data_IF_047069439530
#
_entry.id   IF_047069439530
#
_cell.length_a   1.000
_cell.length_b   1.000
_cell.length_c   1.000
_cell.angle_alpha   90.00
_cell.angle_beta   90.00
_cell.angle_gamma   90.00
#
_symmetry.space_group_name_H-M   'P 1'
#
loop_
_entity.id
_entity.type
_entity.pdbx_description
1 polymer ?
#
# COMPACT_ATOMS: atom_id res chain seq x y z
N UNK A 1 3.73 5.10 -36.39
CA UNK A 1 3.09 6.01 -35.34
C UNK A 1 1.91 5.07 -34.65
N UNK A 2 1.43 4.94 -35.33
CA UNK A 2 -0.32 4.44 -34.70
C UNK A 2 0.01 2.90 -33.74
N UNK A 3 1.00 2.13 -34.42
CA UNK A 3 1.34 0.66 -33.75
C UNK A 3 2.07 1.17 -32.20
N UNK A 4 3.21 2.07 -32.40
CA UNK A 4 3.50 2.50 -31.40
C UNK A 4 2.45 3.33 -29.90
N UNK A 5 1.54 3.73 -30.63
CA UNK A 5 0.09 4.23 -29.52
C UNK A 5 -0.72 3.26 -29.13
N UNK A 6 -0.59 2.81 -29.98
CA UNK A 6 -1.45 1.81 -29.59
C UNK A 6 -0.95 0.63 -28.12
N UNK A 7 0.59 0.46 -28.32
CA UNK A 7 1.41 -0.21 -27.58
C UNK A 7 1.18 0.55 -26.29
N UNK A 8 1.39 1.86 -26.54
CA UNK A 8 1.49 2.49 -24.99
C UNK A 8 -0.24 2.84 -24.11
N UNK A 9 -0.91 2.97 -25.15
CA UNK A 9 -2.24 2.46 -24.24
C UNK A 9 -3.07 1.16 -24.12
N UNK A 10 -1.99 0.12 -24.40
CA UNK A 10 -2.71 -1.02 -24.02
C UNK A 10 -2.01 -1.42 -22.65
N UNK A 11 -0.34 -0.41 -22.85
CA UNK A 11 0.36 -0.86 -21.55
C UNK A 11 -0.07 -0.14 -20.39
N UNK A 12 -0.89 1.29 -20.91
CA UNK A 12 -0.77 1.89 -19.99
C UNK A 12 -2.38 1.33 -19.14
N UNK A 13 -3.49 0.79 -19.70
CA UNK A 13 -5.13 0.12 -19.53
C UNK A 13 -3.87 -1.26 -18.39
N UNK A 14 -3.25 -1.74 -18.87
CA UNK A 14 -2.31 -2.82 -17.95
C UNK A 14 -1.90 -2.46 -16.79
N UNK A 15 -1.27 -1.25 -17.09
CA UNK A 15 -0.36 -0.60 -15.84
C UNK A 15 -1.98 0.03 -14.52
N UNK A 16 -2.65 0.44 -15.07
CA UNK A 16 -3.88 0.89 -14.47
C UNK A 16 -4.73 -0.09 -13.39
N UNK A 17 -4.86 -1.72 -14.19
CA UNK A 17 -5.20 -2.84 -14.16
C UNK A 17 -4.68 -3.34 -13.01
N UNK A 18 -3.46 -3.27 -12.89
CA UNK A 18 -2.38 -3.81 -12.09
C UNK A 18 -2.10 -3.14 -10.97
N UNK A 19 -2.81 -1.34 -10.70
CA UNK A 19 -2.36 -0.72 -9.66
C UNK A 19 -3.36 -0.63 -9.35
N UNK A 20 -4.81 -0.81 -9.63
CA UNK A 20 -6.48 -1.49 -9.15
C UNK A 20 -6.41 -2.34 -8.25
N UNK A 21 -5.89 -3.49 -8.54
CA UNK A 21 -5.59 -4.54 -8.07
C UNK A 21 -4.44 -4.25 -6.56
N UNK A 22 -3.13 -3.93 -7.12
CA UNK A 22 -2.54 -3.73 -5.69
C UNK A 22 -3.07 -2.61 -4.71
N UNK A 23 -3.89 -1.79 -4.64
CA UNK A 23 -4.77 -0.74 -4.00
C UNK A 23 -5.73 -1.75 -2.95
N UNK A 24 -6.58 -2.42 -4.34
CA UNK A 24 -7.34 -3.75 -3.57
C UNK A 24 -7.10 -4.62 -2.97
N UNK A 25 -5.99 -5.04 -2.90
CA UNK A 25 -5.45 -6.30 -2.78
C UNK A 25 -5.14 -5.77 -0.72
N UNK A 26 -4.47 -4.33 -0.77
CA UNK A 26 -4.02 -3.45 0.15
C UNK A 26 -5.46 -3.42 1.38
N UNK A 27 -6.56 -3.00 0.38
CA UNK A 27 -7.68 -2.43 1.02
C UNK A 27 -8.07 -3.19 1.73
N UNK A 28 -8.43 -4.72 0.94
CA UNK A 28 -9.10 -5.72 1.23
C UNK A 28 -8.34 -6.09 3.23
N UNK A 29 -7.13 -6.35 3.21
CA UNK A 29 -6.42 -6.70 4.21
C UNK A 29 -6.65 -5.95 4.95
N UNK A 30 -6.10 -4.35 4.94
CA UNK A 30 -6.90 -3.48 6.02
C UNK A 30 -8.27 -3.45 6.57
N UNK A 31 -9.37 -3.58 5.60
CA UNK A 31 -10.71 -4.01 5.78
C UNK A 31 -10.97 -5.53 6.61
N UNK A 32 -10.18 -6.44 6.71
CA UNK A 32 -10.57 -7.82 7.16
C UNK A 32 -9.99 -7.56 8.54
N UNK A 33 -8.60 -7.52 8.67
CA UNK A 33 -7.75 -7.11 10.10
C UNK A 33 -7.87 -6.29 11.15
N UNK A 34 -8.33 -5.02 10.19
CA UNK A 34 -8.49 -3.60 10.95
C UNK A 34 -6.63 -3.48 12.01
N UNK A 35 -5.71 -3.68 11.89
CA UNK A 35 -4.48 -3.57 11.88
C UNK A 35 -3.89 -2.31 11.44
N UNK A 36 -3.02 -1.55 12.23
CA UNK A 36 -2.34 -0.39 11.79
C UNK A 36 -1.43 -0.34 10.60
N UNK A 37 -0.84 -2.00 11.22
CA UNK A 37 0.38 -2.40 9.68
C UNK A 37 -0.63 -2.47 8.08
N UNK A 38 -1.70 -2.66 8.19
CA UNK A 38 -1.97 -2.66 7.16
C UNK A 38 -2.53 -1.78 6.39
N UNK A 39 -3.11 -0.18 7.16
CA UNK A 39 -2.82 0.72 6.81
C UNK A 39 -2.13 1.33 6.25
N UNK A 40 -0.54 1.13 6.70
CA UNK A 40 0.84 1.56 6.30
C UNK A 40 0.82 0.81 5.14
N UNK A 41 0.30 -0.29 4.97
CA UNK A 41 0.95 -0.79 3.42
C UNK A 41 -0.67 -0.39 2.26
N UNK A 42 -1.43 0.14 2.53
CA UNK A 42 -2.40 0.89 1.86
C UNK A 42 -2.19 1.71 1.25
N UNK A 43 -1.64 2.83 2.18
CA UNK A 43 -1.08 3.78 2.25
C UNK A 43 0.27 4.06 1.11
N UNK A 44 1.06 3.24 1.04
CA UNK A 44 2.34 2.86 0.31
C UNK A 44 2.03 2.42 -1.10
N UNK A 45 1.21 1.32 -1.22
CA UNK A 45 0.46 1.17 -2.55
C UNK A 45 -0.16 2.73 -2.89
N UNK A 46 -0.91 3.45 -2.70
CA UNK A 46 -1.52 4.26 -2.98
C UNK A 46 -0.84 5.37 -3.67
N UNK A 47 0.21 5.66 -2.52
CA UNK A 47 1.38 7.30 -3.12
C UNK A 47 2.47 6.49 -4.11
N UNK A 48 2.94 5.15 -4.11
CA UNK A 48 3.31 4.55 -5.07
C UNK A 48 2.53 4.85 -6.34
N UNK A 49 1.69 4.18 -6.40
CA UNK A 49 0.65 4.22 -7.63
C UNK A 49 0.67 5.28 -8.56
N UNK A 50 0.44 6.36 -7.51
CA UNK A 50 0.04 7.88 -7.94
C UNK A 50 1.80 8.64 -8.02
N UNK A 51 2.60 8.46 -7.96
CA UNK A 51 3.98 8.69 -8.40
C UNK A 51 4.29 7.55 -9.59
N UNK A 52 3.83 6.42 -9.87
CA UNK A 52 4.22 5.66 -10.79
C UNK A 52 3.06 6.41 -12.01
N UNK A 53 1.90 6.75 -12.06
CA UNK A 53 0.90 7.79 -12.94
C UNK A 53 1.26 8.68 -13.23
N UNK A 54 1.44 9.79 -12.42
CA UNK A 54 1.81 11.14 -12.41
C UNK A 54 3.77 11.50 -12.69
N UNK A 55 4.54 10.41 -12.26
CA UNK A 55 5.72 10.98 -12.54
C UNK A 55 6.55 10.09 -13.63
N UNK A 56 5.53 8.67 -14.34
CA UNK A 56 6.57 7.76 -15.13
C UNK A 56 5.02 8.22 -16.41
N UNK A 57 4.06 7.41 -15.93
CA UNK A 57 3.35 7.92 -17.32
C UNK A 57 2.57 9.12 -17.60
N UNK A 58 2.77 10.37 -16.63
CA UNK A 58 2.19 11.17 -16.85
C UNK A 58 4.02 12.25 -17.88
N UNK A 59 5.31 11.72 -17.65
CA UNK A 59 6.59 12.54 -18.40
C UNK A 59 5.83 12.00 -20.02
N UNK A 60 5.78 10.54 -19.84
CA UNK A 60 5.61 9.71 -21.48
C UNK A 60 4.25 9.99 -22.19
N UNK A 61 3.16 10.48 -21.55
CA UNK A 61 1.96 11.14 -22.21
C UNK A 61 2.44 12.47 -22.66
N UNK A 62 3.20 12.82 -21.83
CA UNK A 62 3.43 14.71 -22.45
C UNK A 62 4.15 14.45 -23.65
N UNK A 63 5.24 13.55 -23.10
CA UNK A 63 6.55 13.64 -24.58
C UNK A 63 5.58 13.39 -25.81
N UNK A 64 4.20 12.10 -25.62
CA UNK A 64 3.83 11.82 -27.01
C UNK A 64 2.98 13.46 -27.68
N UNK A 65 2.37 14.03 -26.57
CA UNK A 65 1.85 15.45 -27.17
C UNK A 65 2.52 16.67 -27.53
N UNK A 66 3.85 16.80 -26.88
CA UNK A 66 4.68 18.07 -27.64
C UNK A 66 5.58 17.11 -28.77
N UNK A 67 5.51 15.60 -28.74
CA UNK A 67 6.33 15.38 -30.24
C UNK A 67 5.22 15.82 -31.56
N UNK A 68 4.13 15.78 -30.84
CA UNK A 68 3.16 16.25 -32.09
C UNK A 68 3.19 17.81 -32.63
N UNK A 69 3.60 18.56 -31.25
CA UNK A 69 3.66 19.91 -31.52
C UNK A 69 4.90 20.26 -31.78
N UNK A 70 4.83 21.21 -32.61
CA UNK A 70 5.85 22.23 -33.50
C UNK A 70 6.47 23.09 -32.17
N UNK A 71 6.67 23.01 -31.11
CA UNK A 71 7.42 23.93 -30.12
C UNK A 71 8.91 23.94 -29.95
N UNK A 72 9.42 25.07 -29.34
CA UNK A 72 10.58 25.36 -29.55
C UNK A 72 11.26 24.63 -28.74
N UNK A 73 12.55 24.20 -29.02
CA UNK A 73 13.75 23.26 -27.82
C UNK A 73 13.08 23.65 -26.61
N UNK A 74 13.70 24.89 -26.25
CA UNK A 74 13.70 25.60 -25.19
C UNK A 74 12.15 25.05 -24.34
N UNK A 75 11.13 25.40 -24.46
CA UNK A 75 10.34 24.98 -23.90
C UNK A 75 9.99 23.57 -23.78
N UNK A 76 10.36 23.01 -24.93
CA UNK A 76 10.42 21.10 -24.45
C UNK A 76 11.15 20.55 -23.53
N UNK A 77 12.43 21.12 -23.47
CA UNK A 77 13.30 20.91 -22.13
C UNK A 77 12.86 21.35 -20.82
N UNK A 78 12.16 22.72 -21.12
CA UNK A 78 11.51 22.52 -19.47
C UNK A 78 10.18 21.54 -19.01
N UNK A 79 9.46 21.40 -20.24
CA UNK A 79 8.57 20.53 -19.67
C UNK A 79 8.81 19.01 -19.54
N UNK A 80 9.44 18.46 -20.21
CA UNK A 80 10.11 17.46 -20.24
C UNK A 80 10.83 17.39 -18.65
N UNK A 81 11.55 18.07 -18.08
CA UNK A 81 11.83 17.91 -16.73
C UNK A 81 10.47 17.86 -15.54
N UNK A 82 9.85 19.02 -15.94
CA UNK A 82 8.74 19.50 -14.63
C UNK A 82 7.71 18.05 -14.48
N UNK A 83 7.58 17.72 -15.02
CA UNK A 83 6.43 16.10 -14.72
C UNK A 83 6.60 15.41 -13.98
N UNK A 84 7.95 15.15 -14.39
CA UNK A 84 8.51 13.65 -13.14
C UNK A 84 8.95 14.06 -12.05
N UNK A 85 9.38 15.88 -11.60
CA UNK A 85 9.42 16.35 -10.26
C UNK A 85 8.27 16.21 -9.66
N UNK A 86 7.31 16.15 -10.13
CA UNK A 86 5.50 16.52 -9.68
C UNK A 86 5.13 14.90 -8.80
N UNK A 87 6.10 13.85 -9.20
CA UNK A 87 5.81 12.83 -8.75
C UNK A 87 6.72 12.58 -7.90
N UNK A 88 8.22 13.07 -7.33
CA UNK A 88 8.79 12.65 -6.41
C UNK A 88 8.06 12.36 -5.05
N UNK A 89 7.39 13.92 -4.66
CA UNK A 89 6.61 13.82 -3.09
C UNK A 89 6.04 12.24 -3.23
N UNK A 90 5.71 11.84 -4.27
CA UNK A 90 4.73 10.54 -3.73
C UNK A 90 5.27 9.49 -3.65
N UNK A 91 6.60 9.51 -4.27
CA UNK A 91 7.52 8.59 -4.17
C UNK A 91 8.05 8.21 -3.24
N UNK A 92 8.25 9.40 -2.46
CA UNK A 92 9.09 10.05 -0.89
C UNK A 92 8.61 9.30 0.10
N UNK A 93 7.05 9.90 0.22
CA UNK A 93 5.99 8.97 1.06
C UNK A 93 5.76 7.79 0.90
N UNK A 94 5.35 7.31 -0.73
CA UNK A 94 5.60 5.28 -0.02
C UNK A 94 6.87 4.95 0.03
N UNK A 95 8.23 5.44 0.23
CA UNK A 95 8.92 5.02 0.75
C UNK A 95 9.06 5.03 2.08
N UNK A 96 8.72 6.05 2.64
CA UNK A 96 8.74 6.12 4.28
C UNK A 96 7.78 5.53 4.30
N UNK A 97 6.61 5.30 4.10
CA UNK A 97 5.36 4.39 4.31
C UNK A 97 5.83 2.43 4.19
N UNK A 98 6.58 2.34 2.88
CA UNK A 98 7.09 1.06 2.83
C UNK A 98 8.23 0.93 4.27
N UNK A 99 9.50 2.02 4.32
CA UNK A 99 10.11 1.52 6.07
C UNK A 99 9.37 1.45 6.78
N UNK A 100 8.05 1.73 7.34
CA UNK A 100 7.23 2.53 8.24
C UNK A 100 6.79 0.79 8.74
N UNK A 101 5.88 0.48 7.57
CA UNK A 101 5.52 -1.06 7.25
C UNK A 101 6.22 -1.72 7.92
N UNK A 102 7.65 -1.97 6.84
CA UNK A 102 8.64 -3.25 7.48
C UNK A 102 8.56 -3.10 8.97
N UNK A 103 9.37 -1.86 9.88
CA UNK A 103 9.27 -1.71 11.28
C UNK A 103 8.24 -1.93 11.97
N UNK A 104 6.87 -1.74 11.56
CA UNK A 104 5.67 -2.10 12.15
C UNK A 104 5.58 -3.63 12.14
N UNK A 105 5.72 -4.35 11.29
CA UNK A 105 5.72 -6.02 10.86
C UNK A 105 6.72 -6.58 11.89
N UNK A 106 7.35 -5.90 12.55
CA UNK A 106 8.43 -6.43 13.49
C UNK A 106 8.43 -5.72 14.83
N UNK A 107 7.66 -5.21 15.03
CA UNK A 107 7.00 -4.74 16.41
C UNK A 107 7.81 -3.38 17.08
N UNK A 108 8.11 -2.51 15.78
CA UNK A 108 9.10 -1.61 16.06
C UNK A 108 8.68 -0.27 15.36
N UNK A 109 8.24 0.98 16.03
CA UNK A 109 8.25 2.29 15.78
C UNK A 109 8.80 2.63 15.23
N UNK A 110 8.93 3.72 14.37
CA UNK A 110 10.32 4.50 13.65
C UNK A 110 9.88 5.62 14.56
N UNK A 111 11.93 6.27 15.50
CA UNK A 111 11.99 6.98 15.94
C UNK A 111 11.53 8.53 16.12
N UNK A 112 11.16 9.33 16.46
CA UNK A 112 10.87 10.55 16.32
C UNK A 112 12.30 11.14 15.12
N UNK A 113 12.96 11.37 15.67
CA UNK A 113 14.44 11.80 15.08
C UNK A 113 14.16 10.87 13.25
N UNK A 114 14.02 10.01 13.48
CA UNK A 114 14.19 9.41 11.94
C UNK A 114 12.92 9.93 11.15
N UNK A 115 11.61 10.16 11.93
CA UNK A 115 10.40 10.74 11.29
C UNK A 115 10.95 12.20 10.35
N UNK A 116 11.42 13.07 11.30
CA UNK A 116 11.80 14.79 11.43
C UNK A 116 13.36 14.77 10.68
N UNK A 117 13.94 13.66 10.70
CA UNK A 117 14.84 13.72 9.39
C UNK A 117 14.81 13.05 8.49
N UNK A 118 13.87 12.09 7.58
CA UNK A 118 13.88 11.53 6.43
C UNK A 118 13.43 12.20 5.08
N UNK A 119 12.37 13.65 5.63
CA UNK A 119 11.97 13.89 4.35
C UNK A 119 13.04 15.39 4.27
N UNK A 120 13.88 16.10 4.96
CA UNK A 120 14.72 16.88 4.73
C UNK A 120 15.62 16.40 4.53
N UNK A 121 16.38 15.02 4.54
CA UNK A 121 17.21 14.63 3.86
C UNK A 121 16.95 14.30 2.34
N UNK A 122 15.87 14.13 1.69
CA UNK A 122 15.54 14.36 0.32
C UNK A 122 15.43 15.50 -0.08
N UNK A 123 15.53 16.52 0.38
CA UNK A 123 15.66 18.21 0.20
C UNK A 123 17.05 18.80 -0.12
N UNK A 124 17.79 17.88 1.49
CA UNK A 124 19.62 18.34 1.26
C UNK A 124 19.77 17.58 -0.33
N UNK A 125 19.54 16.19 -0.32
CA UNK A 125 20.13 15.30 -1.23
C UNK A 125 19.67 15.88 -2.82
N UNK A 126 18.45 16.89 -3.02
CA UNK A 126 18.18 17.74 -4.09
C UNK A 126 18.97 18.70 -4.34
N UNK A 127 18.87 19.64 -3.57
CA UNK A 127 20.25 20.59 -3.09
C UNK A 127 21.32 20.37 -3.57
N UNK A 128 22.19 19.81 -2.63
CA UNK A 128 23.38 19.36 -3.10
C UNK A 128 23.36 18.31 -4.75
N UNK A 129 22.53 17.77 -5.19
CA UNK A 129 22.39 17.13 -6.89
C UNK A 129 22.71 18.25 -7.41
N UNK A 130 22.09 19.24 -7.68
CA UNK A 130 21.87 20.56 -8.05
C UNK A 130 23.52 20.96 -8.11
N UNK A 131 23.71 21.48 -6.66
CA UNK A 131 25.07 22.29 -6.27
C UNK A 131 25.87 21.35 -7.06
N UNK A 132 25.89 20.49 -7.19
CA UNK A 132 27.26 19.53 -8.23
C UNK A 132 27.39 18.99 -9.75
N UNK A 133 25.73 19.01 -10.24
CA UNK A 133 25.62 19.84 -11.34
C UNK A 133 26.25 21.29 -12.11
N UNK A 134 25.81 22.17 -11.27
CA UNK A 134 26.20 23.65 -10.92
C UNK A 134 27.62 24.07 -10.97
N UNK A 135 28.39 22.97 -10.27
CA UNK A 135 29.89 22.63 -10.63
C UNK A 135 30.32 22.16 -11.49
N UNK A 136 29.52 21.57 -12.26
CA UNK A 136 30.50 20.73 -13.50
C UNK A 136 30.74 18.99 -12.30
N UNK A 137 30.72 18.91 -11.37
CA UNK A 137 31.21 17.69 -11.03
C UNK A 137 30.31 16.27 -11.38
N UNK A 138 29.06 16.53 -11.74
CA UNK A 138 28.07 15.59 -12.01
C UNK A 138 27.94 15.90 -13.84
N UNK A 139 28.43 15.53 -14.63
CA UNK A 139 27.60 15.60 -15.83
C UNK A 139 26.67 14.95 -16.74
N UNK A 140 25.72 16.17 -16.87
CA UNK A 140 23.94 15.40 -17.23
C UNK A 140 24.18 14.87 -18.62
N UNK A 141 23.64 14.35 -18.86
CA UNK A 141 24.04 13.39 -20.43
C UNK A 141 22.78 13.96 -21.06
N UNK A 142 23.34 14.01 -22.77
CA UNK A 142 21.80 14.39 -22.84
C UNK A 142 20.75 13.96 -23.14
N UNK A 143 20.65 12.85 -22.37
CA UNK A 143 18.90 11.94 -22.25
C UNK A 143 18.98 12.73 -20.73
N UNK A 144 18.79 13.70 -20.27
CA UNK A 144 18.90 13.63 -18.88
C UNK A 144 17.61 13.24 -17.97
N UNK A 145 16.52 12.73 -18.87
CA UNK A 145 15.61 12.03 -18.36
C UNK A 145 15.67 11.03 -17.22
N UNK A 146 16.82 9.81 -18.88
CA UNK A 146 17.41 8.74 -18.62
C UNK A 146 18.28 8.43 -17.19
N UNK A 147 18.90 9.71 -17.29
CA UNK A 147 19.83 10.05 -16.27
C UNK A 147 19.17 9.72 -15.02
N UNK A 148 18.02 11.05 -14.19
CA UNK A 148 16.77 10.82 -13.51
C UNK A 148 16.50 9.65 -13.08
N UNK A 149 16.18 9.06 -14.17
CA UNK A 149 15.66 7.86 -13.82
C UNK A 149 16.19 7.21 -13.34
N UNK A 150 17.73 6.33 -13.56
CA UNK A 150 18.48 5.97 -13.04
C UNK A 150 18.75 6.07 -11.71
N UNK A 151 19.19 7.49 -12.04
CA UNK A 151 18.97 8.03 -9.93
C UNK A 151 18.03 7.44 -8.86
N UNK A 152 16.88 7.65 -9.86
CA UNK A 152 15.46 7.02 -8.98
C UNK A 152 15.84 5.69 -8.44
N UNK A 153 15.84 4.66 -9.68
CA UNK A 153 16.06 3.47 -9.50
C UNK A 153 17.14 3.00 -8.88
N UNK A 154 18.50 3.43 -8.25
CA UNK A 154 19.04 3.51 -7.52
C UNK A 154 19.19 3.52 -5.65
N UNK A 155 18.16 5.04 -5.91
CA UNK A 155 17.72 5.26 -4.85
C UNK A 155 16.55 4.23 -3.90
N UNK A 156 16.13 3.71 -4.78
CA UNK A 156 14.47 2.86 -4.94
C UNK A 156 15.34 1.75 -4.32
N UNK A 157 16.92 1.38 -4.82
CA UNK A 157 16.78 0.20 -4.49
C UNK A 157 17.75 0.01 -3.14
N UNK A 158 17.79 1.31 -2.81
CA UNK A 158 19.37 1.68 -1.62
C UNK A 158 17.53 1.55 -0.15
N UNK A 159 16.39 2.03 -0.58
CA UNK A 159 15.21 1.97 0.11
C UNK A 159 14.58 0.73 0.95
N UNK A 160 15.49 -0.02 -0.80
CA UNK A 160 14.62 -1.57 -0.44
C UNK A 160 15.64 -2.57 0.78
N UNK A 161 16.95 -2.31 0.58
CA UNK A 161 18.15 -2.42 1.43
C UNK A 161 17.52 -2.04 2.83
N UNK A 162 17.39 -0.85 3.23
CA UNK A 162 16.68 -0.42 4.29
C UNK A 162 15.45 -1.01 4.86
N UNK A 163 14.58 -1.25 3.87
CA UNK A 163 13.38 -2.23 4.16
C UNK A 163 13.67 -3.96 4.56
N UNK A 164 14.88 -4.06 3.82
CA UNK A 164 15.20 -6.22 4.56
C UNK A 164 15.36 -5.67 6.04
N UNK A 165 16.44 -4.68 6.48
CA UNK A 165 16.76 -5.04 7.84
C UNK A 165 16.14 -5.41 9.01
N UNK A 166 14.92 -4.60 8.91
CA UNK A 166 14.09 -5.08 10.04
C UNK A 166 14.05 -6.56 10.40
N UNK A 167 13.82 -7.29 9.13
CA UNK A 167 13.28 -8.81 9.11
C UNK A 167 14.52 -9.74 9.64
N UNK A 168 15.75 -9.10 9.46
CA UNK A 168 17.06 -9.79 9.83
C UNK A 168 17.26 -9.84 11.33
N UNK A 169 17.05 -8.48 12.00
CA UNK A 169 17.51 -8.46 13.11
C UNK A 169 16.67 -9.34 14.01
N UNK A 170 17.21 -9.43 15.24
CA UNK A 170 16.05 -10.07 16.12
C UNK A 170 14.99 -9.35 16.19
N UNK A 171 14.40 -10.10 16.18
CA UNK A 171 12.61 -9.62 16.12
C UNK A 171 12.32 -9.39 17.89
N UNK A 172 12.23 -8.30 18.35
CA UNK A 172 11.01 -8.47 19.69
C UNK A 172 10.50 -9.00 20.24
N UNK A 173 9.18 -9.09 19.12
CA UNK A 173 7.85 -9.83 19.10
C UNK A 173 7.82 -10.58 17.73
N UNK A 174 8.07 -12.06 17.70
CA UNK A 174 8.00 -13.05 17.11
C UNK A 174 6.10 -13.09 16.29
N UNK A 175 5.51 -12.74 17.44
CA UNK A 175 4.03 -13.13 16.64
C UNK A 175 3.40 -11.97 15.90
N UNK A 176 3.74 -10.63 15.92
CA UNK A 176 3.28 -9.29 14.95
C UNK A 176 4.41 -9.79 13.80
N UNK A 177 4.79 -9.75 13.47
CA UNK A 177 5.41 -10.42 12.45
C UNK A 177 4.50 -11.43 11.93
N UNK A 178 4.49 -12.99 12.06
CA UNK A 178 3.28 -13.56 12.04
C UNK A 178 2.17 -13.09 11.17
N UNK A 179 1.52 -12.32 12.23
CA UNK A 179 0.57 -11.62 12.26
C UNK A 179 0.29 -10.69 11.21
N UNK A 180 1.66 -9.89 10.26
CA UNK A 180 1.63 -9.60 8.98
C UNK A 180 1.81 -10.38 7.56
N UNK A 181 1.56 -11.70 7.93
CA UNK A 181 1.58 -12.85 6.93
C UNK A 181 2.89 -12.66 5.95
N UNK A 182 3.81 -12.65 6.59
CA UNK A 182 5.41 -11.95 6.41
C UNK A 182 6.10 -13.11 6.82
N UNK A 183 6.85 -13.69 5.97
CA UNK A 183 8.57 -13.81 6.69
C UNK A 183 9.37 -13.67 5.91
N UNK A 184 10.82 -13.78 6.16
CA UNK A 184 12.36 -13.84 5.48
C UNK A 184 12.58 -13.90 4.41
N UNK A 185 11.58 -15.49 4.33
CA UNK A 185 12.64 -15.57 2.10
C UNK A 185 10.90 -14.66 1.52
N UNK A 186 9.83 -14.49 1.85
CA UNK A 186 8.99 -13.79 1.60
C UNK A 186 9.23 -12.59 1.20
N UNK A 187 9.95 -11.76 2.30
CA UNK A 187 10.51 -10.51 2.08
C UNK A 187 11.64 -10.84 1.15
N UNK A 188 12.49 -11.73 0.85
CA UNK A 188 13.42 -11.85 0.36
C UNK A 188 12.79 -11.84 -1.54
N UNK A 189 11.81 -12.54 -1.66
CA UNK A 189 10.90 -12.64 -2.72
C UNK A 189 10.67 -10.99 -3.22
N UNK A 190 10.21 -10.14 -2.64
CA UNK A 190 9.55 -9.14 -2.53
C UNK A 190 10.90 -8.48 -3.24
N UNK A 191 12.18 -8.23 -2.71
CA UNK A 191 13.07 -7.51 -2.15
C UNK A 191 13.98 -8.19 -4.21
N UNK A 192 13.59 -9.21 -4.41
CA UNK A 192 13.86 -9.95 -5.94
C UNK A 192 13.32 -9.50 -6.99
N UNK A 193 12.01 -9.15 -6.95
CA UNK A 193 10.84 -8.38 -7.69
C UNK A 193 11.31 -7.11 -7.62
N UNK A 194 12.03 -6.30 -6.82
CA UNK A 194 12.46 -5.11 -7.18
C UNK A 194 14.27 -5.16 -7.79
N UNK A 195 14.93 -6.29 -7.42
CA UNK A 195 16.12 -5.84 -8.27
C UNK A 195 15.47 -6.26 -9.41
N UNK A 196 14.74 -7.33 -9.94
CA UNK A 196 14.23 -7.43 -11.39
C UNK A 196 13.83 -6.55 -12.45
N UNK A 197 12.79 -6.03 -11.60
CA UNK A 197 12.17 -4.46 -12.40
C UNK A 197 13.19 -3.50 -12.37
N UNK A 198 14.43 -3.44 -11.36
CA UNK A 198 15.20 -2.11 -11.64
C UNK A 198 16.38 -2.50 -12.68
N UNK A 199 16.68 -3.74 -12.64
CA UNK A 199 17.59 -3.99 -13.95
C UNK A 199 17.14 -4.23 -15.12
N UNK A 200 15.49 -4.33 -15.21
CA UNK A 200 14.94 -4.37 -16.62
C UNK A 200 15.12 -2.93 -16.82
N UNK A 201 14.69 -1.78 -16.11
CA UNK A 201 14.74 -0.21 -16.26
C UNK A 201 15.84 0.32 -16.48
N UNK A 202 17.40 -0.51 -16.29
CA UNK A 202 18.62 -0.06 -16.73
C UNK A 202 18.37 0.08 -18.01
N UNK A 203 17.78 -1.07 -18.76
CA UNK A 203 17.72 -0.75 -20.26
C UNK A 203 16.33 -0.01 -20.28
N UNK A 204 16.01 0.39 -20.06
CA UNK A 204 14.67 1.42 -20.29
C UNK A 204 15.45 2.29 -21.78
N UNK A 205 13.86 1.89 -22.48
CA UNK A 205 14.31 2.68 -24.04
C UNK A 205 15.27 2.51 -24.85
N UNK A 206 16.34 1.18 -24.53
CA UNK A 206 17.27 0.63 -25.29
C UNK A 206 16.93 -0.21 -26.63
N UNK A 207 15.81 -0.36 -26.49
CA UNK A 207 15.32 -1.36 -28.06
C UNK A 207 14.28 -0.83 -28.49
N UNK A 208 13.79 1.01 -28.37
CA UNK A 208 12.64 1.33 -28.73
C UNK A 208 11.53 0.99 -27.18
N UNK A 209 10.06 1.82 -28.37
CA UNK A 209 9.15 1.33 -27.39
C UNK A 209 8.66 0.36 -26.68
N UNK A 210 9.09 -1.14 -27.36
CA UNK A 210 8.57 -2.49 -26.94
C UNK A 210 9.37 -2.79 -25.41
N UNK A 211 10.27 -2.23 -25.65
CA UNK A 211 11.67 -2.60 -24.04
C UNK A 211 10.66 -1.53 -23.13
N UNK A 212 10.40 -0.29 -23.64
CA UNK A 212 9.65 0.93 -22.78
C UNK A 212 8.38 -0.23 -21.91
N UNK A 213 7.66 -0.47 -22.98
CA UNK A 213 6.41 -1.26 -22.66
C UNK A 213 6.43 -2.12 -21.61
N UNK A 214 7.56 -3.14 -22.01
CA UNK A 214 8.14 -4.20 -21.28
C UNK A 214 8.59 -3.54 -19.92
N UNK A 215 9.76 -2.82 -19.90
CA UNK A 215 9.61 -2.31 -18.39
C UNK A 215 8.60 -1.69 -17.39
N UNK A 216 8.21 -1.03 -18.07
CA UNK A 216 6.66 -0.58 -17.21
C UNK A 216 5.66 -1.74 -16.71
N UNK A 217 5.25 -2.75 -17.54
CA UNK A 217 4.47 -4.10 -16.72
C UNK A 217 5.80 -4.34 -15.74
N UNK A 218 6.52 -5.29 -16.23
CA UNK A 218 7.83 -5.80 -14.85
C UNK A 218 7.63 -4.30 -13.88
N UNK A 219 8.03 -3.46 -13.61
CA UNK A 219 7.55 -2.67 -12.82
C UNK A 219 6.51 -2.78 -12.06
N UNK A 220 5.11 -1.88 -12.63
CA UNK A 220 3.81 -2.10 -11.71
C UNK A 220 3.72 -3.61 -11.59
N UNK A 221 3.97 -4.96 -12.34
CA UNK A 221 3.62 -6.18 -11.65
C UNK A 221 4.09 -6.60 -10.54
N UNK A 222 5.74 -5.92 -10.23
CA UNK A 222 6.64 -6.02 -9.55
C UNK A 222 6.45 -5.92 -8.29
N UNK A 223 5.64 -4.81 -8.42
CA UNK A 223 5.08 -3.72 -7.09
C UNK A 223 4.00 -4.56 -6.34
N UNK A 224 3.46 -5.49 -7.03
CA UNK A 224 2.48 -5.90 -6.87
C UNK A 224 2.19 -7.28 -5.84
N UNK A 225 3.54 -7.81 -5.53
CA UNK A 225 4.50 -8.93 -5.16
C UNK A 225 4.23 -8.70 -3.75
N UNK A 226 4.24 -8.16 -3.12
CA UNK A 226 3.65 -7.26 -1.42
C UNK A 226 3.06 -7.55 -0.77
N UNK A 227 1.70 -6.80 -1.64
CA UNK A 227 0.24 -6.92 -1.41
C UNK A 227 -0.68 -8.15 -1.14
N UNK A 228 0.19 -9.04 -2.55
CA UNK A 228 -0.19 -10.52 -3.15
C UNK A 228 0.12 -11.88 -1.97
N UNK A 229 1.65 -12.00 -1.97
CA UNK A 229 2.30 -12.10 -0.97
C UNK A 229 1.05 -12.26 0.70
N UNK A 230 0.97 -10.83 0.91
CA UNK A 230 0.87 -10.72 2.49
C UNK A 230 -1.31 -11.24 2.38
N UNK A 231 -1.80 -11.20 1.36
CA UNK A 231 -2.99 -11.91 1.04
C UNK A 231 -3.05 -13.31 0.69
N UNK A 232 -2.50 -14.15 -0.03
CA UNK A 232 -2.10 -15.42 -0.05
C UNK A 232 -1.73 -16.00 1.40
N UNK A 233 -1.09 -15.36 1.96
CA UNK A 233 -1.00 -15.75 3.28
C UNK A 233 -1.58 -15.88 4.65
N UNK A 234 -2.12 -14.57 4.92
CA UNK A 234 -3.30 -14.61 5.68
C UNK A 234 -4.85 -15.05 5.20
N UNK A 235 -5.02 -15.74 4.31
CA UNK A 235 -6.11 -16.60 3.48
C UNK A 235 -5.74 -18.18 4.04
N UNK A 236 -4.81 -18.43 4.26
CA UNK A 236 -4.43 -19.51 5.01
C UNK A 236 -4.32 -19.93 6.29
N UNK A 237 -4.76 -18.75 6.94
CA UNK A 237 -5.56 -19.36 8.84
C UNK A 237 -6.86 -18.78 8.65
N UNK A 238 -7.60 -20.24 8.06
CA UNK A 238 -8.83 -19.97 8.83
C UNK A 238 -8.89 -19.98 10.03
N UNK A 239 -9.87 -18.57 10.60
CA UNK A 239 -10.16 -18.86 11.94
C UNK A 239 -10.89 -19.70 12.36
N UNK A 240 -10.39 -21.09 12.76
CA UNK A 240 -10.57 -22.30 12.87
C UNK A 240 -11.75 -21.44 14.43
N UNK A 241 -12.80 -21.72 14.92
CA UNK A 241 -13.55 -21.15 15.86
C UNK A 241 -13.30 -22.35 16.93
N UNK A 242 -12.97 -20.37 17.72
CA UNK A 242 -13.02 -21.03 19.66
C UNK A 242 -12.26 -19.62 20.44
N UNK A 243 -12.84 -18.34 19.95
CA UNK A 243 -12.60 -17.40 20.49
C UNK A 243 -13.84 -17.28 21.88
N UNK A 244 -13.33 -17.29 22.99
CA UNK A 244 -14.51 -17.40 24.31
C UNK A 244 -15.26 -16.02 23.61
N UNK A 245 -16.60 -16.09 24.22
CA UNK A 245 -17.34 -14.74 23.82
C UNK A 245 -16.97 -13.38 24.64
N UNK A 246 -16.35 -13.28 25.60
CA UNK A 246 -15.46 -12.19 26.16
C UNK A 246 -14.47 -11.87 25.56
N UNK A 247 -13.77 -12.87 24.78
CA UNK A 247 -12.69 -12.08 23.80
C UNK A 247 -13.23 -11.99 22.56
N UNK A 248 -14.81 -12.39 21.99
CA UNK A 248 -15.05 -11.44 21.19
C UNK A 248 -15.39 -10.43 21.28
N UNK A 249 -16.03 -10.37 22.86
CA UNK A 249 -16.46 -8.90 23.18
C UNK A 249 -15.19 -7.67 23.16
N UNK A 250 -14.23 -8.25 23.87
CA UNK A 250 -12.52 -7.09 23.73
C UNK A 250 -12.53 -7.04 22.38
N UNK A 251 -12.53 -7.92 21.36
CA UNK A 251 -12.05 -7.71 20.20
C UNK A 251 -13.07 -6.92 19.11
N UNK A 252 -14.18 -6.81 19.20
CA UNK A 252 -15.11 -5.81 18.91
C UNK A 252 -15.37 -4.35 19.81
N UNK A 253 -14.39 -4.25 20.48
CA UNK A 253 -14.53 -3.13 21.85
C UNK A 253 -16.04 -3.28 22.19
N UNK A 254 -17.00 -4.62 22.37
CA UNK A 254 -18.28 -4.35 23.04
C UNK A 254 -18.17 -3.96 24.47
N UNK A 255 -19.21 -3.02 25.06
CA UNK A 255 -19.13 -3.00 26.15
C UNK A 255 -20.23 -3.78 26.86
N UNK A 256 -20.39 -3.80 28.54
CA UNK A 256 -21.31 -5.10 28.69
C UNK A 256 -22.56 -5.12 28.47
N UNK A 257 -22.39 -3.43 28.75
CA UNK A 257 -24.26 -3.62 28.07
C UNK A 257 -24.71 -3.89 26.51
N UNK A 258 -24.04 -3.87 26.03
CA UNK A 258 -23.79 -3.95 24.23
C UNK A 258 -23.87 -5.80 24.22
N UNK A 259 -22.92 -6.30 25.23
CA UNK A 259 -22.84 -8.27 25.32
C UNK A 259 -23.79 -8.30 25.32
N UNK A 260 -24.61 -8.09 27.15
CA UNK A 260 -25.90 -8.55 27.20
C UNK A 260 -27.00 -8.49 26.41
N UNK A 261 -26.78 -7.15 25.30
CA UNK A 261 -28.36 -7.17 24.01
C UNK A 261 -27.78 -8.30 23.22
N UNK A 262 -26.22 -8.69 22.59
CA UNK A 262 -25.57 -9.84 21.68
C UNK A 262 -26.24 -10.94 21.82
N UNK A 263 -26.18 -11.41 23.23
CA UNK A 263 -26.26 -12.70 23.58
C UNK A 263 -28.04 -12.89 23.34
N UNK A 264 -28.55 -11.81 24.22
CA UNK A 264 -30.11 -11.81 23.66
C UNK A 264 -31.31 -11.91 22.23
N UNK A 265 -30.09 -11.11 21.14
CA UNK A 265 -30.49 -11.26 19.88
C UNK A 265 -29.72 -12.90 19.61
N UNK A 266 -28.66 -13.18 19.77
CA UNK A 266 -28.24 -14.62 19.96
C UNK A 266 -28.85 -15.81 19.67
N UNK A 267 -29.82 -15.86 20.81
CA UNK A 267 -30.99 -16.32 21.70
C UNK A 267 -32.63 -16.20 20.98
N UNK A 268 -32.67 -15.46 19.72
CA UNK A 268 -33.65 -14.93 19.10
C UNK A 268 -34.88 -13.94 19.60
N UNK A 269 -34.27 -13.23 20.41
CA UNK A 269 -35.18 -12.54 20.90
C UNK A 269 -35.57 -11.59 20.31
N UNK A 270 -36.92 -10.71 20.21
CA UNK A 270 -36.84 -9.38 19.60
C UNK A 270 -36.58 -8.53 20.56
N UNK A 271 -36.78 -7.21 19.41
CA UNK A 271 -35.93 -5.66 20.37
C UNK A 271 -37.04 -5.31 21.65
N UNK A 272 -38.09 -5.80 21.43
CA UNK A 272 -39.18 -5.30 22.41
C UNK A 272 -39.09 -6.66 23.30
N UNK A 273 -38.51 -7.79 23.22
CA UNK A 273 -38.65 -8.77 24.15
C UNK A 273 -37.03 -8.64 25.11
N UNK A 274 -36.25 -7.89 24.56
CA UNK A 274 -35.08 -7.49 24.94
C UNK A 274 -34.82 -6.11 25.64
N UNK A 275 -35.71 -5.08 25.31
CA UNK A 275 -36.14 -3.97 26.31
C UNK A 275 -36.88 -4.63 27.71
N UNK A 276 -37.96 -5.22 27.68
CA UNK A 276 -38.71 -5.99 28.49
C UNK A 276 -37.47 -7.07 29.59
N UNK A 277 -36.80 -7.47 28.93
CA UNK A 277 -35.69 -8.18 29.85
C UNK A 277 -34.37 -7.42 30.24
N UNK A 278 -34.58 -6.30 29.49
CA UNK A 278 -33.01 -5.33 30.31
C UNK A 278 -33.78 -4.19 30.62
N UNK A 279 -34.81 -3.72 30.86
CA UNK A 279 -34.97 -2.74 32.08
C UNK A 279 -34.71 -1.09 30.87
N UNK A 280 -35.07 -1.71 29.90
CA UNK A 280 -34.29 -0.39 29.09
C UNK A 280 -35.75 0.04 27.67
N UNK A 281 -35.66 1.19 27.18
CA UNK A 281 -36.71 1.24 26.13
C UNK A 281 -36.37 0.60 24.75
N UNK A 282 -37.56 0.47 24.09
CA UNK A 282 -36.94 -0.20 22.76
C UNK A 282 -35.95 0.78 21.71
N UNK A 283 -36.18 1.72 21.99
CA UNK A 283 -35.37 2.97 21.00
C UNK A 283 -33.66 2.37 21.98
N UNK A 284 -33.60 2.73 22.80
CA UNK A 284 -32.73 2.20 23.89
C UNK A 284 -31.84 1.07 22.84
N UNK A 285 -32.62 0.36 22.86
CA UNK A 285 -32.21 -1.33 22.01
C UNK A 285 -31.87 -1.00 21.11
N UNK A 286 -32.78 0.05 20.14
CA UNK A 286 -31.91 0.36 18.59
C UNK A 286 -30.83 1.07 18.50
N UNK A 287 -30.35 2.04 19.61
CA UNK A 287 -29.39 2.35 19.25
C UNK A 287 -28.36 1.95 19.63
N UNK A 288 -28.42 0.87 20.83
CA UNK A 288 -27.27 -0.43 21.14
C UNK A 288 -27.26 -0.99 19.41
N UNK A 289 -27.98 -1.51 19.28
CA UNK A 289 -28.20 -2.39 18.15
C UNK A 289 -26.77 -1.97 16.19
N UNK A 290 -27.29 -0.37 16.58
CA UNK A 290 -26.55 0.48 16.03
C UNK A 290 -25.34 0.28 15.96
N UNK A 291 -24.94 0.97 17.22
CA UNK A 291 -23.55 0.95 17.60
C UNK A 291 -22.72 -0.79 17.31
N UNK A 292 -23.56 -1.71 17.72
CA UNK A 292 -22.87 -2.90 17.61
C UNK A 292 -22.41 -3.27 16.36
N UNK A 293 -23.59 -2.92 15.58
CA UNK A 293 -23.75 -3.19 13.66
C UNK A 293 -22.17 -2.44 13.40
N UNK A 294 -21.99 -1.29 13.64
CA UNK A 294 -20.81 -0.38 13.52
C UNK A 294 -19.72 -0.94 14.03
N UNK A 295 -19.73 -0.77 15.02
CA UNK A 295 -18.32 -2.11 15.70
C UNK A 295 -17.70 -3.30 14.81
N UNK A 296 -19.24 -4.24 14.57
CA UNK A 296 -19.05 -5.42 14.15
C UNK A 296 -18.71 -5.59 12.96
N UNK A 297 -19.30 -4.28 11.93
CA UNK A 297 -18.89 -4.61 10.38
C UNK A 297 -20.28 -4.92 10.01
N UNK A 298 -21.22 -5.64 10.52
CA UNK A 298 -22.32 -6.16 10.02
C UNK A 298 -22.90 -5.34 9.51
N UNK A 299 -24.44 -5.67 8.83
CA UNK A 299 -24.99 -4.89 8.41
C UNK A 299 -26.89 -5.32 9.26
N UNK A 300 -27.09 -6.67 9.52
CA UNK A 300 -28.14 -7.21 10.04
C UNK A 300 -27.92 -7.98 11.71
N UNK A 301 -28.99 -7.95 12.12
CA UNK A 301 -28.89 -8.95 13.80
C UNK A 301 -28.59 -10.71 13.01
N UNK A 302 -29.15 -10.95 11.82
CA UNK A 302 -29.12 -12.27 11.46
C UNK A 302 -27.28 -12.49 11.11
N UNK A 303 -26.67 -11.23 10.29
CA UNK A 303 -25.30 -11.38 10.33
C UNK A 303 -24.51 -11.28 11.47
N UNK A 304 -25.23 -10.48 12.70
CA UNK A 304 -24.56 -10.67 14.14
C UNK A 304 -24.24 -11.84 14.50
N UNK A 305 -25.83 -12.30 15.18
CA UNK A 305 -25.66 -13.49 15.15
C UNK A 305 -24.61 -15.02 14.46
N UNK A 306 -25.19 -15.03 13.52
CA UNK A 306 -23.94 -15.79 12.29
C UNK A 306 -22.71 -15.52 13.02
N UNK A 307 -22.17 -14.11 12.68
CA UNK A 307 -20.99 -13.57 13.22
C UNK A 307 -20.56 -14.03 14.49
N UNK A 308 -21.19 -14.30 15.50
CA UNK A 308 -21.18 -14.72 16.67
C UNK A 308 -21.04 -15.93 17.14
N UNK A 309 -21.74 -16.98 16.35
CA UNK A 309 -21.59 -18.48 16.15
C UNK A 309 -20.32 -19.04 15.64
N UNK A 310 -19.83 -18.52 14.22
CA UNK A 310 -18.75 -18.33 13.93
C UNK A 310 -17.51 -18.50 14.26
N UNK A 311 -17.44 -16.97 15.56
CA UNK A 311 -16.38 -16.86 15.91
C UNK A 311 -16.05 -18.05 17.60
N UNK A 312 -17.34 -18.34 18.02
CA UNK A 312 -17.24 -17.92 19.11
C UNK A 312 -17.84 -19.95 19.34
N UNK A 313 -18.30 -20.62 18.30
CA UNK A 313 -18.97 -21.85 18.43
C UNK A 313 -20.21 -22.06 19.59
N UNK A 314 -20.88 -21.12 19.85
CA UNK A 314 -21.56 -21.12 20.98
C UNK A 314 -23.17 -21.26 19.95
N UNK A 315 -23.88 -21.97 19.81
CA UNK A 315 -25.16 -22.29 19.56
C UNK A 315 -26.33 -21.31 20.53
#
# INVERSE_FOLDING_TARGET
MWIKILAYIVTFIVSAGISALGIMLAYQQYQQNKKPIFTTLLYQQIFLFSFLFYGVWGNISLRMVIADLNIGEALSAKLAVFIPIIGIPFMVVSWFMLLKFANNCNGRRLTKTFIFTFFPTFVVLAFALVFLIQKEYIYVPENADLFVVRILVVLNLVVHLFFLLPFFRKTKDAGLLKESGLDKNQVLIVFAATLLYSCVMFFFNRFGYISTCIALVVLFASNLVLPAIIRLNNQTTPENGNMDFQSFCSFYEISKREAEIIQEICSGKSNKAIADKLFITLQTVKDHNHRIFTKTGVKSRVQLANLVREKTGEN
#
